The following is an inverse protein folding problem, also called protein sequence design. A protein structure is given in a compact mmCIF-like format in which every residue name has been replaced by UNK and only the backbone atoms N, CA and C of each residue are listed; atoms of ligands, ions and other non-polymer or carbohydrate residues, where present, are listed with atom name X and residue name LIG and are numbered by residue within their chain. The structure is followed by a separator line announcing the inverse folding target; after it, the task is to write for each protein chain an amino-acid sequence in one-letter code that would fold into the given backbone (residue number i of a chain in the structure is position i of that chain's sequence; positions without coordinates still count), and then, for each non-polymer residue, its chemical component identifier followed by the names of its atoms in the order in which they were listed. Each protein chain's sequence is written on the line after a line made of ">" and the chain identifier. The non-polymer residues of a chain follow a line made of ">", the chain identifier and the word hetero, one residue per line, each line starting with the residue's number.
data_IF_297950390465
#
_entry.id   IF_297950390465
#
_cell.length_a   1.000
_cell.length_b   1.000
_cell.length_c   1.000
_cell.angle_alpha   90.00
_cell.angle_beta   90.00
_cell.angle_gamma   90.00
#
_symmetry.space_group_name_H-M   'P 1'
#
loop_
_entity.id
_entity.type
_entity.pdbx_description
1 polymer ?
#
# COMPACT_ATOMS: atom_id res chain seq x y z
N UNK A 1 -15.10 -1.13 -11.39
CA UNK A 1 -14.78 -1.47 -10.26
C UNK A 1 -12.96 -1.12 -10.11
N UNK A 2 -13.30 -0.62 -9.04
CA UNK A 2 -11.42 -0.78 -8.32
C UNK A 2 -11.59 -1.51 -7.51
N UNK A 3 -10.27 -2.35 -7.33
CA UNK A 3 -9.62 -2.86 -6.05
C UNK A 3 -8.51 -2.03 -5.65
N UNK A 4 -8.60 -1.48 -4.55
CA UNK A 4 -7.20 -1.00 -3.75
C UNK A 4 -7.05 -2.05 -2.07
N UNK A 5 -5.87 -2.22 -2.33
CA UNK A 5 -4.87 -3.41 -1.78
C UNK A 5 -3.90 -2.41 -0.49
N UNK A 6 -4.28 -2.03 0.57
CA UNK A 6 -3.42 -1.32 1.32
C UNK A 6 -2.49 -2.40 2.44
N UNK A 7 -1.69 -2.37 2.01
CA UNK A 7 -0.05 -3.22 3.10
C UNK A 7 0.44 -2.48 3.92
N UNK A 8 0.36 -1.81 5.31
CA UNK A 8 0.41 -1.16 6.17
C UNK A 8 1.35 -1.60 7.43
N UNK A 9 2.57 -0.89 7.51
CA UNK A 9 3.17 -1.12 8.71
C UNK A 9 3.28 -0.50 9.82
N UNK A 10 3.09 -1.77 10.86
CA UNK A 10 2.86 -1.40 12.17
C UNK A 10 3.91 -2.10 12.96
N UNK A 11 5.14 -1.99 12.61
CA UNK A 11 6.38 -2.23 13.24
C UNK A 11 6.33 -1.52 14.40
N UNK A 12 7.42 -1.79 15.42
CA UNK A 12 7.92 -0.97 16.63
C UNK A 12 8.88 0.50 15.89
N UNK A 13 9.40 0.17 14.85
CA UNK A 13 9.65 1.63 14.30
C UNK A 13 9.04 2.37 14.37
N UNK A 14 7.47 2.51 13.40
CA UNK A 14 6.82 3.07 13.25
C UNK A 14 6.15 4.06 14.65
N UNK A 15 6.50 3.38 15.81
CA UNK A 15 6.09 4.04 17.14
C UNK A 15 5.99 5.53 17.16
N UNK A 16 5.42 6.27 17.06
CA UNK A 16 5.10 7.93 17.43
C UNK A 16 4.31 8.58 16.54
N UNK A 17 4.12 7.44 15.15
CA UNK A 17 3.36 7.80 13.67
C UNK A 17 2.11 7.12 14.31
N UNK A 18 1.70 6.91 15.06
CA UNK A 18 0.17 5.95 15.01
C UNK A 18 -0.57 6.79 14.82
N UNK A 19 -0.95 7.99 15.49
CA UNK A 19 -2.12 8.96 15.25
C UNK A 19 -1.98 9.92 13.57
N UNK A 20 -0.58 9.68 13.18
CA UNK A 20 -0.27 10.35 11.68
C UNK A 20 -1.00 9.36 10.90
N UNK A 21 -0.45 8.31 10.80
CA UNK A 21 -1.22 7.18 10.12
C UNK A 21 -2.53 6.87 9.63
N UNK A 22 -3.20 6.56 11.06
CA UNK A 22 -4.59 6.24 11.24
C UNK A 22 -4.83 7.76 10.73
N UNK A 23 -4.95 8.65 11.36
CA UNK A 23 -5.08 10.38 10.72
C UNK A 23 -5.00 10.41 8.67
N UNK A 24 -4.14 9.96 8.57
CA UNK A 24 -3.62 10.19 7.00
C UNK A 24 -4.73 8.85 6.46
N UNK A 25 -5.10 8.09 6.71
CA UNK A 25 -5.21 6.59 6.56
C UNK A 25 -6.69 6.99 6.58
N UNK A 26 -7.52 7.54 7.57
CA UNK A 26 -8.84 7.52 7.14
C UNK A 26 -9.09 8.95 6.64
N UNK A 27 -8.52 9.97 6.49
CA UNK A 27 -8.51 11.46 5.51
C UNK A 27 -8.63 10.70 4.32
N UNK A 28 -7.47 9.85 3.71
CA UNK A 28 -7.62 9.42 2.28
C UNK A 28 -8.74 8.62 2.05
N UNK A 29 -9.06 7.80 3.01
CA UNK A 29 -10.61 6.83 2.59
C UNK A 29 -11.72 7.37 2.08
N UNK A 30 -12.13 8.90 3.26
CA UNK A 30 -12.93 9.86 3.17
C UNK A 30 -13.03 10.62 2.04
N UNK A 31 -11.71 11.10 1.63
CA UNK A 31 -11.73 12.01 0.39
C UNK A 31 -11.98 10.69 -0.90
N UNK A 32 -11.69 9.39 -1.38
CA UNK A 32 -11.76 8.38 -1.68
C UNK A 32 -13.54 8.21 -1.78
N UNK A 33 -14.48 8.36 -1.16
CA UNK A 33 -15.64 7.93 -0.84
C UNK A 33 -16.25 9.19 -1.62
N UNK A 34 -15.93 10.27 -1.81
CA UNK A 34 -16.14 11.12 -2.50
C UNK A 34 -15.94 11.26 -3.91
N UNK A 35 -14.94 10.13 -4.28
CA UNK A 35 -14.53 10.12 -5.57
C UNK A 35 -15.86 9.25 -6.52
N UNK A 36 -16.13 9.45 -7.83
CA UNK A 36 -17.00 8.92 -8.79
C UNK A 36 -16.28 7.47 -8.80
N UNK A 37 -17.63 6.82 -9.35
CA UNK A 37 -17.48 4.93 -9.27
C UNK A 37 -17.04 4.38 -7.96
N UNK A 38 -17.56 2.96 -8.42
CA UNK A 38 -17.03 2.03 -7.22
C UNK A 38 -15.59 1.60 -6.81
N UNK A 39 -15.44 0.98 -5.55
CA UNK A 39 -14.35 0.73 -5.03
C UNK A 39 -14.68 -0.75 -3.72
N UNK A 40 -13.37 -2.00 -4.18
CA UNK A 40 -13.80 -2.39 -3.13
C UNK A 40 -12.26 -1.80 -2.27
N UNK A 41 -12.40 -2.21 -0.73
CA UNK A 41 -10.94 -1.99 -0.05
C UNK A 41 -10.56 -3.25 0.91
N UNK A 42 -9.11 -3.38 0.88
CA UNK A 42 -9.06 -4.44 1.62
C UNK A 42 -7.25 -3.75 2.39
N UNK A 43 -7.50 -3.91 4.09
CA UNK A 43 -6.32 -3.41 4.37
C UNK A 43 -5.82 -4.38 5.39
N UNK A 44 -4.66 -4.54 4.79
CA UNK A 44 -3.76 -5.56 6.08
C UNK A 44 -2.55 -4.79 6.71
N UNK A 45 -2.41 -4.78 7.66
CA UNK A 45 -1.48 -4.04 8.90
C UNK A 45 -0.35 -5.82 9.43
N UNK A 46 0.71 -5.19 9.11
CA UNK A 46 1.83 -5.88 9.63
C UNK A 46 2.90 -5.34 10.38
N UNK A 47 3.10 -6.53 11.08
CA UNK A 47 4.36 -7.00 11.89
C UNK A 47 5.80 -7.74 11.99
N UNK A 48 5.70 -8.80 12.73
CA UNK A 48 5.63 -10.24 12.95
C UNK A 48 4.68 -11.68 12.23
N UNK A 49 3.18 -10.58 12.15
CA UNK A 49 2.20 -11.40 11.42
C UNK A 49 1.64 -10.48 10.92
N UNK A 50 0.83 -11.10 10.01
CA UNK A 50 -0.40 -9.71 8.98
C UNK A 50 -1.62 -10.15 9.60
N UNK A 51 -1.88 -8.79 9.58
CA UNK A 51 -3.94 -8.61 10.45
C UNK A 51 -4.67 -8.12 9.70
N UNK A 52 -5.47 -8.99 8.41
CA UNK A 52 -6.56 -8.67 7.65
C UNK A 52 -7.25 -7.34 8.59
N UNK A 53 -8.03 -6.11 8.12
CA UNK A 53 -8.44 -5.17 9.07
C UNK A 53 -10.16 -4.74 8.06
N UNK A 54 -9.44 -5.01 7.07
CA UNK A 54 -10.61 -4.94 5.93
C UNK A 54 -10.69 -5.99 4.76
N UNK A 55 -11.57 -6.62 4.62
CA UNK A 55 -10.99 -7.38 3.29
C UNK A 55 -12.30 -7.37 2.16
N UNK A 56 -12.14 -6.94 0.91
CA UNK A 56 -12.68 -5.90 0.08
C UNK A 56 -13.74 -5.51 0.13
N UNK A 57 -13.97 -4.70 1.21
CA UNK A 57 -15.39 -3.84 1.58
C UNK A 57 -15.43 -3.19 0.58
N UNK A 58 -16.85 -3.34 -0.04
CA UNK A 58 -17.53 -1.42 -0.63
C UNK A 58 -16.70 -0.55 0.09
N UNK A 59 -16.25 0.41 -1.01
CA UNK A 59 -15.31 1.84 0.02
C UNK A 59 -16.22 2.59 0.42
N UNK A 60 -17.05 2.93 0.81
CA UNK A 60 -18.23 3.49 1.38
C UNK A 60 -18.80 2.82 2.18
N UNK A 61 -18.49 1.30 2.92
CA UNK A 61 -18.83 1.10 4.11
C UNK A 61 -17.28 0.58 5.17
N UNK A 62 -16.03 1.30 4.26
CA UNK A 62 -14.89 1.10 4.96
C UNK A 62 -15.09 1.87 6.67
N UNK A 63 -14.76 1.40 7.77
CA UNK A 63 -14.93 1.49 9.08
C UNK A 63 -13.97 2.67 9.26
N UNK A 64 -13.96 4.09 10.14
CA UNK A 64 -12.42 4.51 10.44
C UNK A 64 -11.61 3.60 11.04
N UNK A 65 -10.20 3.64 10.95
CA UNK A 65 -9.18 3.19 11.71
C UNK A 65 -9.44 3.62 13.15
N UNK A 66 -8.91 2.72 13.91
CA UNK A 66 -8.61 3.69 15.02
C UNK A 66 -7.08 2.73 15.66
N UNK A 67 -6.97 3.38 17.02
CA UNK A 67 -6.07 2.87 18.22
C UNK A 67 -6.30 1.43 18.12
N UNK A 68 -7.60 0.48 18.28
CA UNK A 68 -7.79 -0.73 18.68
C UNK A 68 -7.06 -1.53 17.35
N UNK A 69 -7.18 -1.51 15.74
CA UNK A 69 -6.83 -1.65 15.18
C UNK A 69 -5.18 -1.86 14.37
N UNK A 70 -4.65 -0.26 14.60
CA UNK A 70 -3.35 0.17 14.53
C UNK A 70 -3.15 0.41 15.68
N UNK A 71 -1.61 -0.37 16.17
CA UNK A 71 -1.13 -0.19 17.35
C UNK A 71 0.59 -0.89 17.03
N UNK A 72 1.67 0.14 17.39
CA UNK A 72 3.12 -0.45 16.48
C UNK A 72 3.27 -1.87 17.40
N UNK A 73 4.32 -2.20 17.25
CA UNK A 73 4.66 -3.95 17.72
C UNK A 73 5.98 -4.56 17.33
N UNK A 74 6.88 -5.68 17.26
CA UNK A 74 7.08 -5.96 16.46
C UNK A 74 8.37 -5.72 15.46
N UNK A 75 8.57 -6.88 14.68
CA UNK A 75 9.50 -6.31 13.51
C UNK A 75 8.53 -6.21 12.31
N UNK A 76 9.56 -6.81 11.09
CA UNK A 76 8.86 -6.22 9.93
C UNK A 76 8.56 -8.22 8.79
N UNK A 77 7.63 -8.41 9.08
CA UNK A 77 7.27 -9.81 7.96
C UNK A 77 6.30 -8.94 6.89
N UNK A 78 7.32 -7.97 5.99
CA UNK A 78 6.64 -7.42 4.64
C UNK A 78 6.51 -8.40 3.79
N UNK A 79 7.32 -9.32 3.50
CA UNK A 79 7.08 -10.56 2.73
C UNK A 79 6.06 -11.46 2.72
N UNK A 80 5.71 -11.98 3.99
CA UNK A 80 4.50 -12.42 4.65
C UNK A 80 3.28 -12.25 4.06
N UNK A 81 3.05 -10.31 4.77
CA UNK A 81 1.95 -9.76 4.19
C UNK A 81 2.00 -9.54 3.07
N UNK A 82 2.80 -9.34 2.34
CA UNK A 82 2.48 -8.48 0.80
C UNK A 82 2.07 -10.26 -0.42
N UNK A 83 3.28 -10.91 0.21
CA UNK A 83 3.21 -11.98 -0.70
C UNK A 83 1.45 -13.27 0.01
N UNK A 84 0.82 -13.19 1.15
CA UNK A 84 -0.11 -13.53 1.57
C UNK A 84 -1.43 -12.41 0.71
N UNK A 85 -1.60 -11.28 0.94
CA UNK A 85 -2.48 -10.52 0.47
C UNK A 85 -2.51 -10.89 -1.30
N UNK A 86 -1.27 -10.83 -2.27
CA UNK A 86 -1.45 -11.04 -3.42
C UNK A 86 -2.17 -12.44 -3.54
N UNK A 87 -2.00 -13.69 -3.21
CA UNK A 87 -2.45 -14.42 -3.08
C UNK A 87 -3.76 -14.74 -2.99
N UNK A 88 -4.05 -13.97 -1.93
CA UNK A 88 -5.31 -14.15 -1.34
C UNK A 88 -6.33 -13.61 -2.46
N UNK A 89 -6.18 -12.31 -2.99
CA UNK A 89 -6.91 -11.00 -3.75
C UNK A 89 -7.12 -12.15 -5.17
N UNK A 90 -5.51 -12.91 -5.53
CA UNK A 90 -5.83 -13.60 -6.78
C UNK A 90 -6.47 -14.84 -6.45
N UNK A 91 -6.57 -15.18 -5.46
CA UNK A 91 -7.89 -16.20 -5.56
C UNK A 91 -9.20 -15.48 -5.68
N UNK A 92 -9.20 -14.82 -5.16
CA UNK A 92 -11.02 -14.08 -5.39
C UNK A 92 -10.61 -13.66 -6.38
N UNK A 93 -9.92 -13.14 -7.38
CA UNK A 93 -10.42 -13.12 -8.84
C UNK A 93 -10.33 -14.09 -9.68
N UNK A 94 -10.20 -15.31 -9.42
CA UNK A 94 -10.04 -16.42 -9.75
C UNK A 94 -11.08 -17.12 -10.28
N UNK A 95 -11.75 -17.29 -8.61
CA UNK A 95 -13.18 -17.88 -8.18
C UNK A 95 -14.49 -17.13 -8.54
N UNK A 96 -13.90 -15.68 -9.14
CA UNK A 96 -15.26 -14.61 -8.61
C UNK A 96 -15.97 -15.03 -10.72
N UNK A 97 -17.52 -14.35 -10.64
CA UNK A 97 -17.82 -13.64 -11.74
C UNK A 97 -16.70 -13.18 -12.76
N UNK A 98 -16.45 -13.43 -14.09
CA UNK A 98 -16.44 -12.49 -14.68
C UNK A 98 -16.66 -10.86 -14.36
N UNK A 99 -17.62 -10.65 -14.38
CA UNK A 99 -18.07 -9.00 -14.04
C UNK A 99 -17.99 -9.10 -12.83
N UNK A 100 -17.68 -9.66 -11.83
CA UNK A 100 -17.50 -9.41 -10.17
C UNK A 100 -15.93 -9.12 -10.13
N UNK A 101 -14.92 -9.36 -11.46
CA UNK A 101 -13.40 -9.13 -11.27
C UNK A 101 -13.13 -7.43 -11.24
N UNK A 102 -12.66 -6.85 -10.51
CA UNK A 102 -12.07 -5.66 -11.03
C UNK A 102 -11.29 -5.25 -11.89
N UNK A 103 -11.85 -4.28 -12.62
CA UNK A 103 -10.91 -4.09 -14.19
C UNK A 103 -9.82 -2.97 -13.32
N UNK A 104 -9.55 -2.71 -12.49
CA UNK A 104 -8.23 -2.33 -12.03
C UNK A 104 -7.94 -2.83 -10.33
N UNK A 105 -6.52 -3.05 -10.21
CA UNK A 105 -6.10 -3.59 -8.80
C UNK A 105 -4.88 -2.39 -8.80
N UNK A 106 -5.28 -2.23 -7.37
CA UNK A 106 -3.90 -1.41 -6.85
C UNK A 106 -3.47 -1.76 -5.74
N UNK A 107 -2.05 -2.06 -5.31
CA UNK A 107 -1.66 -2.10 -4.12
C UNK A 107 -0.40 -0.62 -3.75
N UNK A 108 -0.94 -0.87 -2.79
CA UNK A 108 -0.17 0.79 -1.64
C UNK A 108 0.56 0.03 -0.90
N UNK A 109 1.73 -0.10 -0.92
CA UNK A 109 2.39 -0.43 0.63
C UNK A 109 3.62 0.37 1.24
N UNK A 110 3.45 0.50 2.16
CA UNK A 110 3.85 1.61 3.01
C UNK A 110 4.89 0.85 4.33
N UNK A 111 5.69 1.01 4.43
CA UNK A 111 6.62 0.86 5.65
C UNK A 111 7.66 1.74 5.71
N UNK A 112 8.54 1.33 7.08
CA UNK A 112 9.82 2.45 7.52
C UNK A 112 11.12 1.33 7.89
N UNK A 113 10.96 0.63 7.53
CA UNK A 113 12.09 -0.66 7.85
C UNK A 113 11.94 -1.38 6.25
N UNK A 114 13.37 -2.10 6.76
CA UNK A 114 13.36 -3.15 5.56
C UNK A 114 12.98 -4.74 6.16
N UNK A 115 12.41 -5.63 5.52
CA UNK A 115 12.26 -7.31 5.67
C UNK A 115 12.88 -7.76 6.72
N UNK A 116 12.43 -8.25 7.68
CA UNK A 116 13.71 -8.82 8.95
C UNK A 116 12.67 -10.19 9.44
N UNK A 117 11.88 -10.43 9.50
CA UNK A 117 10.62 -11.89 9.72
C UNK A 117 9.84 -12.24 9.47
N UNK A 118 9.76 -12.33 7.85
CA UNK A 118 9.10 -13.19 7.11
C UNK A 118 9.49 -14.61 6.90
N UNK A 119 8.87 -15.51 7.17
CA UNK A 119 8.90 -17.00 7.18
C UNK A 119 8.39 -18.13 6.09
N UNK A 120 6.92 -16.78 5.08
CA UNK A 120 6.52 -17.87 4.51
C UNK A 120 6.96 -17.88 3.15
N UNK A 121 7.20 -16.78 2.82
CA UNK A 121 7.69 -15.74 1.60
C UNK A 121 8.89 -15.13 1.49
N UNK A 122 9.81 -15.70 0.80
CA UNK A 122 10.74 -14.91 0.59
C UNK A 122 10.34 -14.14 -1.27
N UNK A 123 11.66 -13.13 -1.09
CA UNK A 123 11.91 -11.71 -2.51
C UNK A 123 11.40 -12.59 -3.87
N UNK A 124 12.03 -13.78 -4.02
CA UNK A 124 12.21 -14.30 -5.43
C UNK A 124 10.55 -14.87 -5.67
N UNK A 125 9.88 -15.34 -4.55
CA UNK A 125 8.59 -15.68 -4.74
C UNK A 125 7.74 -14.14 -5.04
N UNK A 126 7.58 -13.89 -4.07
CA UNK A 126 7.18 -11.94 -4.18
C UNK A 126 6.76 -11.62 -5.67
N UNK A 127 8.05 -11.53 -6.07
CA UNK A 127 8.86 -10.67 -7.08
C UNK A 127 8.01 -11.51 -8.21
N UNK A 128 7.90 -13.02 -8.22
CA UNK A 128 7.25 -13.83 -9.29
C UNK A 128 5.73 -13.40 -9.30
N UNK A 129 5.04 -13.49 -7.96
CA UNK A 129 3.69 -13.24 -8.21
C UNK A 129 3.37 -11.77 -8.18
N UNK A 130 4.09 -10.73 -8.45
CA UNK A 130 4.21 -9.23 -8.67
C UNK A 130 3.93 -9.27 -10.28
N UNK A 131 5.39 -9.87 -10.76
CA UNK A 131 5.52 -9.74 -12.05
C UNK A 131 4.60 -10.57 -12.65
N UNK A 132 3.82 -11.42 -12.27
CA UNK A 132 2.55 -12.15 -12.63
C UNK A 132 1.49 -11.23 -12.55
N UNK A 133 1.56 -11.07 -11.68
CA UNK A 133 -0.15 -10.07 -11.73
C UNK A 133 0.16 -8.80 -12.52
N UNK A 134 1.41 -8.05 -12.62
CA UNK A 134 1.18 -7.08 -13.45
C UNK A 134 0.98 -7.64 -14.95
N UNK A 135 1.89 -8.54 -15.57
CA UNK A 135 2.17 -8.91 -16.95
C UNK A 135 0.53 -9.09 -17.44
N UNK A 136 -0.09 -10.12 -16.57
CA UNK A 136 -1.24 -10.88 -16.73
C UNK A 136 -2.60 -10.16 -16.52
N UNK A 137 -2.95 -9.44 -15.81
CA UNK A 137 -4.10 -8.67 -14.96
C UNK A 137 -3.73 -7.38 -14.58
N UNK A 138 -2.21 -6.78 -15.36
CA UNK A 138 -2.11 -5.42 -15.22
C UNK A 138 -2.99 -4.47 -14.04
N UNK A 139 -2.26 -5.43 -12.70
CA UNK A 139 -2.09 -4.78 -11.51
C UNK A 139 -1.14 -4.19 -11.30
N UNK A 140 -1.46 -2.75 -10.41
CA UNK A 140 -0.45 -1.90 -10.12
C UNK A 140 0.22 -2.15 -8.86
N UNK A 141 1.54 -1.62 -8.43
CA UNK A 141 1.98 -1.56 -6.98
C UNK A 141 2.65 -0.36 -6.92
N UNK A 142 2.50 0.35 -5.60
CA UNK A 142 3.24 1.65 -5.17
C UNK A 142 3.59 0.85 -4.29
N UNK A 143 5.12 1.45 -3.74
CA UNK A 143 5.96 1.52 -2.89
C UNK A 143 6.54 2.47 -1.95
N UNK A 144 6.09 3.01 -0.72
CA UNK A 144 6.66 4.50 -0.66
C UNK A 144 7.53 3.70 0.80
N UNK A 145 8.65 3.85 1.15
CA UNK A 145 9.41 3.39 1.90
C UNK A 145 9.88 5.23 2.82
N UNK A 146 10.68 4.90 4.66
CA UNK A 146 11.07 5.74 4.89
C UNK A 146 12.03 4.97 5.64
N UNK A 147 13.57 5.71 5.51
CA UNK A 147 14.65 4.80 6.29
C UNK A 147 15.04 3.78 6.00
N UNK A 148 14.86 3.59 4.31
CA UNK A 148 15.27 2.69 3.25
C UNK A 148 16.00 3.31 2.09
N UNK A 149 16.49 2.83 1.27
CA UNK A 149 16.28 2.90 -0.35
C UNK A 149 14.84 2.18 -0.71
N UNK A 150 13.66 2.96 -0.96
CA UNK A 150 12.82 2.42 -1.47
C UNK A 150 13.01 2.44 -2.80
N UNK A 151 13.64 2.68 -3.27
CA UNK A 151 13.62 2.21 -5.13
C UNK A 151 14.61 0.93 -5.37
N UNK A 152 15.66 0.78 -4.59
CA UNK A 152 16.62 -0.36 -4.21
C UNK A 152 15.13 -1.33 -4.16
N UNK A 153 14.77 -1.33 -3.10
CA UNK A 153 14.03 -2.44 -2.01
C UNK A 153 12.67 -3.08 -3.17
N UNK A 154 11.93 -1.46 -3.63
CA UNK A 154 11.24 -1.82 -4.70
C UNK A 154 11.53 -2.89 -5.65
N UNK A 155 12.72 -2.86 -6.74
CA UNK A 155 13.55 -3.80 -7.28
C UNK A 155 13.70 -5.22 -6.45
N UNK A 156 13.71 -5.38 -5.90
CA UNK A 156 13.64 -6.42 -5.18
C UNK A 156 12.39 -7.51 -5.30
N UNK A 157 11.60 -6.46 -5.31
CA UNK A 157 9.81 -7.26 -5.13
C UNK A 157 9.49 -7.32 -6.93
N UNK A 158 10.40 -6.37 -7.60
CA UNK A 158 10.20 -6.31 -9.07
C UNK A 158 8.94 -5.18 -9.23
N UNK A 159 9.02 -4.05 -8.59
CA UNK A 159 8.66 -2.69 -8.53
C UNK A 159 9.19 -2.01 -9.02
N UNK A 160 8.97 -1.38 -10.42
CA UNK A 160 9.88 -0.21 -10.87
C UNK A 160 10.22 0.67 -10.20
N UNK A 161 11.27 1.80 -9.89
CA UNK A 161 11.89 2.28 -9.28
C UNK A 161 10.57 3.48 -9.36
N UNK A 162 9.77 3.95 -10.58
CA UNK A 162 9.13 5.07 -11.28
C UNK A 162 7.35 4.90 -10.26
N UNK A 163 7.60 3.78 -9.82
CA UNK A 163 6.55 3.49 -9.05
C UNK A 163 6.97 3.14 -7.05
N UNK A 164 8.24 3.78 -6.40
CA UNK A 164 8.55 3.80 -5.83
C UNK A 164 8.83 5.14 -4.98
N UNK A 165 8.98 5.19 -4.01
CA UNK A 165 9.38 6.17 -3.54
C UNK A 165 9.86 6.54 -1.56
N UNK A 166 10.77 7.31 -1.56
CA UNK A 166 11.52 7.91 -0.20
C UNK A 166 10.43 8.87 0.33
N UNK A 167 9.98 8.65 1.75
CA UNK A 167 8.79 9.67 2.19
C UNK A 167 9.80 9.79 3.38
N UNK A 168 9.45 10.95 4.26
CA UNK A 168 10.22 11.58 5.97
C UNK A 168 9.28 10.80 6.87
N UNK A 169 9.60 9.79 7.65
CA UNK A 169 9.07 9.21 8.54
C UNK A 169 8.52 10.47 10.02
N UNK A 170 8.28 11.15 9.88
CA UNK A 170 7.58 12.19 10.57
C UNK A 170 6.05 12.45 10.33
N UNK A 171 5.19 13.28 11.21
CA UNK A 171 4.09 13.82 11.08
C UNK A 171 3.80 14.40 9.48
N UNK A 172 4.89 15.43 9.19
CA UNK A 172 4.46 16.00 8.00
C UNK A 172 4.53 15.19 6.64
N UNK A 173 5.77 14.38 6.99
CA UNK A 173 6.37 13.15 5.26
C UNK A 173 4.86 12.20 5.70
N UNK A 174 4.15 11.64 7.16
CA UNK A 174 3.19 10.64 6.63
C UNK A 174 1.78 11.69 6.06
N UNK A 175 1.79 12.80 6.43
CA UNK A 175 0.33 13.28 6.30
C UNK A 175 0.70 13.64 4.93
N UNK A 176 1.58 13.96 4.23
CA UNK A 176 2.15 14.24 2.46
C UNK A 176 2.00 12.63 2.41
N UNK A 177 2.67 11.73 2.40
CA UNK A 177 2.69 10.35 2.08
C UNK A 177 0.97 9.94 1.64
N UNK A 178 0.13 10.33 2.35
CA UNK A 178 -1.16 9.72 2.32
C UNK A 178 -2.19 10.69 1.72
N UNK A 179 -1.57 12.24 1.57
CA UNK A 179 -2.42 12.71 0.27
C UNK A 179 -2.02 12.76 -1.26
N UNK A 180 -0.48 11.97 -1.46
CA UNK A 180 -0.27 11.88 -2.50
C UNK A 180 -0.38 10.31 -2.68
N UNK A 181 -0.82 9.25 -1.96
CA UNK A 181 -1.09 7.85 -2.23
C UNK A 181 -2.96 8.28 -2.63
N UNK A 182 -3.38 9.64 -2.07
CA UNK A 182 -5.22 9.65 -1.89
C UNK A 182 -5.24 10.18 -3.51
N UNK A 183 -4.00 11.05 -4.45
CA UNK A 183 -4.38 11.25 -5.69
C UNK A 183 -3.78 10.70 -6.53
N UNK A 184 -3.25 9.36 -6.58
CA UNK A 184 -2.65 8.82 -6.66
C UNK A 184 -3.80 7.37 -7.06
N UNK A 185 -4.59 7.05 -5.96
CA UNK A 185 -5.95 6.05 -5.84
C UNK A 185 -6.91 6.41 -6.91
N UNK A 186 -7.14 7.85 -6.91
CA UNK A 186 -7.89 8.98 -7.69
C UNK A 186 -7.65 8.75 -8.94
N UNK A 187 -6.29 8.65 -9.64
CA UNK A 187 -6.07 8.86 -11.14
C UNK A 187 -6.40 7.29 -11.47
N UNK A 188 -6.12 6.30 -10.60
CA UNK A 188 -6.20 4.84 -11.11
C UNK A 188 -7.80 4.69 -10.87
N UNK A 189 -8.76 4.97 -9.82
CA UNK A 189 -10.20 5.15 -9.80
C UNK A 189 -10.89 5.47 -11.11
N UNK A 190 -10.09 6.53 -11.69
CA UNK A 190 -10.56 7.36 -12.94
C UNK A 190 -9.71 6.71 -14.17
N UNK A 191 -9.42 5.44 -14.12
CA UNK A 191 -8.23 4.92 -15.27
C UNK A 191 -7.65 5.96 -16.46
N UNK A 192 -7.12 6.86 -15.88
CA UNK A 192 -6.18 7.62 -16.06
C UNK A 192 -4.35 7.01 -15.43
N UNK A 193 -3.72 6.52 -16.59
CA UNK A 193 -2.38 5.76 -16.26
C UNK A 193 -1.58 7.02 -14.77
N UNK A 194 -0.81 5.99 -14.00
CA UNK A 194 -0.26 6.89 -13.27
C UNK A 194 0.91 7.50 -13.80
N UNK A 195 1.09 8.93 -13.73
CA UNK A 195 2.30 9.43 -14.35
C UNK A 195 3.46 9.30 -13.41
N UNK A 196 4.66 9.63 -14.11
CA UNK A 196 6.03 9.24 -12.89
C UNK A 196 5.86 10.55 -12.28
N UNK A 197 5.27 12.00 -12.39
CA UNK A 197 5.20 12.95 -11.47
C UNK A 197 4.25 12.29 -9.87
N UNK A 198 3.63 11.23 -9.86
CA UNK A 198 2.85 11.00 -8.57
C UNK A 198 3.41 11.43 -7.78
N UNK A 199 5.07 11.13 -7.26
CA UNK A 199 5.51 11.30 -6.11
C UNK A 199 6.52 12.59 -6.11
N UNK A 200 6.44 13.68 -7.13
CA UNK A 200 7.58 14.59 -7.42
C UNK A 200 6.87 15.29 -5.96
N UNK A 201 5.87 15.70 -5.10
CA UNK A 201 5.70 16.14 -3.63
C UNK A 201 6.59 15.29 -2.85
N UNK A 202 6.91 14.08 -3.07
CA UNK A 202 7.23 13.13 -2.21
C UNK A 202 8.93 14.10 -2.10
N UNK A 203 9.12 13.91 -3.53
CA UNK A 203 10.84 14.11 -3.74
C UNK A 203 11.15 15.48 -3.49
N UNK A 204 10.41 15.90 -3.62
CA UNK A 204 10.90 17.82 -3.29
C UNK A 204 10.69 17.76 -1.81
N UNK A 205 9.82 17.34 -0.89
CA UNK A 205 10.11 17.58 0.67
C UNK A 205 11.02 17.05 0.80
N UNK A 206 11.68 15.09 0.16
CA UNK A 206 12.35 14.89 0.94
C UNK A 206 14.08 15.70 0.31
N UNK A 207 13.78 16.40 -0.44
CA UNK A 207 15.35 17.20 -1.06
C UNK A 207 15.08 18.47 -0.33
N UNK A 208 14.09 18.66 0.21
CA UNK A 208 14.42 20.48 0.68
C UNK A 208 14.27 20.04 2.61
N UNK A 209 14.02 18.94 3.02
CA UNK A 209 14.59 18.39 4.26
C UNK A 209 15.99 18.17 4.66
N UNK A 210 16.50 17.55 3.63
CA UNK A 210 17.34 16.99 3.56
C UNK A 210 17.22 15.31 3.82
N UNK A 211 18.56 14.19 4.08
CA UNK A 211 18.37 13.44 5.08
C UNK A 211 18.26 12.79 6.05
#
# INVERSE_FOLDING_TARGET
>A
MTELVFILDRSGSMSGLESDTIGGFNAMIEKQKKEAGEAVVSTVLFDDESMVVHDRLPLCRVPRMTDREYFTRGCTALLDALGGAIHHIGNVHKYARKEDVPEKTLFVITTDGYENASKRYDYDKVRKMIERQKKKYGWEFLFLGANIDAAAEARRFGISEDHAVNYKCDEEGTALNYEVISDAVRAVRASRPLSADWKKRIDEDVKKRGK
#
